data_IF_515770855818
#
_entry.id   IF_515770855818
#
_cell.length_a   1.000
_cell.length_b   1.000
_cell.length_c   1.000
_cell.angle_alpha   90.00
_cell.angle_beta   90.00
_cell.angle_gamma   90.00
#
_symmetry.space_group_name_H-M   'P 1'
#
loop_
_entity.id
_entity.type
_entity.pdbx_description
1 polymer ?
#
# COMPACT_ATOMS: atom_id res chain seq x y z
N UNK A 1 -43.65 -58.00 28.12
CA UNK A 1 -43.20 -56.69 28.00
C UNK A 1 -41.68 -56.02 27.67
N UNK A 2 -41.74 -55.46 26.60
CA UNK A 2 -40.25 -55.59 26.05
C UNK A 2 -40.02 -54.19 26.29
N UNK A 3 -38.49 -53.85 26.64
CA UNK A 3 -37.71 -52.71 27.34
C UNK A 3 -36.94 -52.49 25.75
N UNK A 4 -37.11 -51.20 25.22
CA UNK A 4 -36.95 -50.62 24.44
C UNK A 4 -35.33 -49.92 24.86
N UNK A 5 -33.94 -50.03 24.53
CA UNK A 5 -33.04 -49.33 25.42
C UNK A 5 -32.45 -48.40 24.22
N UNK A 6 -32.54 -47.58 24.90
CA UNK A 6 -32.53 -46.08 23.99
C UNK A 6 -30.84 -45.73 24.08
N UNK A 7 -29.92 -46.16 23.02
CA UNK A 7 -28.24 -45.78 23.09
C UNK A 7 -28.63 -44.12 22.74
N UNK A 8 -28.41 -43.14 23.83
CA UNK A 8 -27.88 -42.16 23.40
C UNK A 8 -26.29 -41.66 23.04
N UNK A 9 -26.02 -41.65 21.64
CA UNK A 9 -25.14 -41.50 21.41
C UNK A 9 -24.49 -39.93 21.63
N UNK A 10 -23.28 -39.99 22.20
CA UNK A 10 -22.82 -38.74 22.74
C UNK A 10 -22.63 -37.81 21.10
N UNK A 11 -23.21 -36.78 20.55
CA UNK A 11 -22.84 -36.08 19.85
C UNK A 11 -21.16 -35.16 20.40
N UNK A 12 -20.31 -35.25 19.76
CA UNK A 12 -19.11 -34.90 20.08
C UNK A 12 -18.86 -33.76 19.45
N UNK A 13 -19.36 -32.35 19.23
CA UNK A 13 -19.14 -31.37 18.47
C UNK A 13 -17.63 -30.95 18.57
N UNK A 14 -16.59 -31.52 17.70
CA UNK A 14 -15.30 -31.03 17.32
C UNK A 14 -15.69 -29.76 16.94
N UNK A 15 -15.18 -28.87 17.74
CA UNK A 15 -15.02 -27.31 17.41
C UNK A 15 -13.59 -27.16 17.30
N UNK A 16 -13.45 -27.37 15.77
CA UNK A 16 -12.52 -27.67 15.03
C UNK A 16 -11.76 -25.68 15.55
N UNK A 17 -10.60 -25.39 16.76
CA UNK A 17 -10.22 -24.68 16.61
C UNK A 17 -9.43 -24.26 15.48
N UNK A 18 -9.77 -23.74 14.31
CA UNK A 18 -9.04 -23.18 13.16
C UNK A 18 -8.04 -22.41 13.42
N UNK A 19 -6.68 -22.85 13.28
CA UNK A 19 -5.68 -22.10 14.00
C UNK A 19 -5.39 -20.64 13.12
N UNK A 20 -5.49 -19.74 13.73
CA UNK A 20 -5.88 -18.31 13.13
C UNK A 20 -4.34 -18.05 12.02
N UNK A 21 -4.59 -17.76 11.07
CA UNK A 21 -3.89 -17.66 9.99
C UNK A 21 -3.94 -16.38 9.40
N UNK A 22 -2.19 -16.10 8.63
CA UNK A 22 -2.29 -14.96 7.80
C UNK A 22 -3.09 -14.29 6.92
N UNK A 23 -4.18 -15.73 6.55
CA UNK A 23 -4.53 -15.27 5.07
C UNK A 23 -6.25 -15.07 5.53
N UNK A 24 -6.73 -15.47 6.80
CA UNK A 24 -7.99 -14.14 7.69
C UNK A 24 -8.00 -13.10 7.65
N UNK A 25 -8.38 -12.16 6.37
CA UNK A 25 -8.93 -11.54 6.13
C UNK A 25 -9.48 -10.34 7.31
N UNK A 26 -10.03 -11.28 8.52
CA UNK A 26 -10.97 -10.47 8.98
C UNK A 26 -9.95 -10.15 10.66
N UNK A 27 -8.63 -10.90 10.51
CA UNK A 27 -7.37 -10.00 11.44
C UNK A 27 -6.92 -8.76 11.30
N UNK A 28 -6.12 -8.16 11.78
CA UNK A 28 -5.42 -6.72 12.04
C UNK A 28 -4.57 -7.58 11.11
N UNK A 29 -4.13 -6.29 10.04
CA UNK A 29 -2.95 -6.15 9.40
C UNK A 29 -1.68 -6.63 9.77
N UNK A 30 -1.50 -6.05 11.18
CA UNK A 30 -0.19 -6.41 11.51
C UNK A 30 0.03 -7.86 12.47
N UNK A 31 -1.36 -8.34 13.07
CA UNK A 31 -1.53 -9.65 13.28
C UNK A 31 -1.27 -10.68 12.42
N UNK A 32 -2.22 -10.24 11.70
CA UNK A 32 -1.40 -11.05 10.14
C UNK A 32 -0.53 -11.26 9.45
N UNK A 33 0.54 -9.89 9.92
CA UNK A 33 2.47 -10.14 8.94
C UNK A 33 2.70 -10.85 10.28
N UNK A 34 2.42 -10.75 11.53
CA UNK A 34 2.85 -11.52 12.61
C UNK A 34 3.31 -13.02 12.67
N UNK A 35 2.17 -13.24 12.29
CA UNK A 35 1.78 -14.65 11.59
C UNK A 35 2.34 -15.28 10.11
N UNK A 36 2.01 -14.22 9.17
CA UNK A 36 2.99 -14.56 8.45
C UNK A 36 4.63 -14.66 8.52
N UNK A 37 5.04 -14.22 9.35
CA UNK A 37 6.66 -13.64 9.65
C UNK A 37 7.02 -15.31 10.11
N UNK A 38 6.08 -15.88 11.09
CA UNK A 38 6.62 -16.84 11.55
C UNK A 38 6.76 -18.16 10.77
N UNK A 39 6.00 -18.53 9.37
CA UNK A 39 5.65 -19.14 8.16
C UNK A 39 6.93 -18.91 7.33
N UNK A 40 7.69 -17.80 6.83
CA UNK A 40 8.89 -17.74 6.72
C UNK A 40 9.73 -18.35 6.56
N UNK A 41 10.72 -18.69 5.93
CA UNK A 41 12.39 -18.98 6.40
C UNK A 41 13.07 -17.86 6.15
N UNK A 42 14.23 -17.75 6.71
CA UNK A 42 15.27 -16.41 6.29
C UNK A 42 15.54 -15.79 4.99
N UNK A 43 15.90 -16.96 4.18
CA UNK A 43 15.86 -16.63 3.22
C UNK A 43 14.72 -15.81 2.44
N UNK A 44 13.79 -16.45 2.42
CA UNK A 44 12.43 -15.82 1.99
C UNK A 44 11.95 -14.19 2.88
N UNK A 45 12.43 -14.08 4.01
CA UNK A 45 12.65 -13.21 4.55
C UNK A 45 13.32 -12.17 4.13
N UNK A 46 14.44 -12.35 3.63
CA UNK A 46 15.66 -11.70 2.96
C UNK A 46 15.00 -11.21 1.48
N UNK A 47 14.67 -12.13 1.11
CA UNK A 47 14.35 -11.86 -0.50
C UNK A 47 13.19 -10.77 -0.62
N UNK A 48 12.03 -10.46 0.38
CA UNK A 48 11.00 -9.79 0.47
C UNK A 48 11.63 -7.89 1.12
N UNK A 49 12.72 -7.92 1.09
CA UNK A 49 13.51 -6.84 1.56
C UNK A 49 13.65 -6.08 0.37
N UNK A 50 13.59 -6.73 -0.89
CA UNK A 50 14.22 -6.40 -1.97
C UNK A 50 13.44 -5.55 -2.62
N UNK A 51 13.50 -4.41 -3.51
CA UNK A 51 12.87 -3.57 -4.31
C UNK A 51 11.54 -4.29 -5.12
N UNK A 52 12.48 -5.69 -5.56
CA UNK A 52 11.44 -6.93 -6.43
C UNK A 52 11.40 -7.36 -5.65
N UNK A 53 10.87 -7.69 -4.27
CA UNK A 53 10.42 -8.76 -3.76
C UNK A 53 9.76 -10.21 -4.95
N UNK A 54 10.48 -11.05 -4.06
CA UNK A 54 10.25 -12.82 -5.41
C UNK A 54 8.81 -13.03 -4.20
N UNK A 55 8.03 -13.85 -5.54
CA UNK A 55 6.96 -14.47 -5.05
C UNK A 55 7.55 -15.91 -3.63
N UNK A 56 6.53 -15.67 -2.94
CA UNK A 56 6.79 -17.24 -1.43
C UNK A 56 5.65 -18.13 -1.93
N UNK A 57 5.41 -18.57 -3.17
CA UNK A 57 4.77 -19.85 -4.25
C UNK A 57 3.88 -20.88 -2.86
N UNK A 58 5.06 -21.17 -1.93
CA UNK A 58 4.20 -22.34 -0.90
C UNK A 58 3.10 -21.49 0.10
N UNK A 59 3.25 -20.23 0.44
CA UNK A 59 2.29 -19.60 1.19
C UNK A 59 1.65 -18.66 0.18
N UNK A 60 1.61 -18.99 -1.27
CA UNK A 60 0.70 -18.22 -2.16
C UNK A 60 1.15 -16.66 -1.99
N UNK A 61 1.88 -15.87 -1.57
CA UNK A 61 2.19 -14.52 -2.12
C UNK A 61 2.74 -14.35 -3.50
N UNK A 62 1.92 -13.08 -3.61
CA UNK A 62 2.69 -13.19 -5.65
C UNK A 62 3.75 -11.80 -4.86
N UNK A 63 4.68 -12.18 -6.36
CA UNK A 63 5.66 -11.01 -6.46
C UNK A 63 5.55 -9.42 -6.41
N UNK A 64 6.02 -8.94 -5.53
CA UNK A 64 5.54 -7.45 -5.61
C UNK A 64 7.03 -6.54 -6.02
N UNK A 65 6.54 -5.36 -6.31
CA UNK A 65 7.39 -4.92 -6.85
C UNK A 65 7.84 -3.20 -6.21
N UNK A 66 8.22 -2.92 -5.24
CA UNK A 66 8.42 -0.73 -4.57
C UNK A 66 8.54 0.38 -4.99
N UNK A 67 9.12 -0.36 -6.62
CA UNK A 67 9.41 0.95 -6.80
C UNK A 67 8.57 1.75 -7.29
N UNK A 68 7.78 2.25 -6.91
CA UNK A 68 6.40 2.98 -7.79
C UNK A 68 6.43 4.96 -7.28
N UNK A 69 6.46 5.65 -8.32
CA UNK A 69 6.83 6.89 -8.25
C UNK A 69 5.11 7.68 -8.46
N UNK A 70 5.12 8.46 -8.30
CA UNK A 70 3.98 9.76 -7.92
C UNK A 70 3.91 11.04 -7.57
N UNK A 71 5.08 11.40 -8.31
CA UNK A 71 5.48 12.55 -7.44
C UNK A 71 4.55 14.10 -8.17
N UNK A 72 4.25 14.04 -9.07
CA UNK A 72 3.24 14.94 -9.81
C UNK A 72 2.10 14.24 -10.53
N UNK A 73 1.57 12.67 -10.63
CA UNK A 73 1.21 12.32 -11.44
C UNK A 73 1.52 10.28 -11.15
N UNK A 74 0.92 9.80 -11.38
CA UNK A 74 1.39 8.22 -11.72
C UNK A 74 2.76 8.07 -13.11
N UNK A 75 3.55 8.14 -12.14
CA UNK A 75 5.10 7.51 -13.76
C UNK A 75 5.02 6.23 -14.25
N UNK A 76 5.02 6.54 -15.16
CA UNK A 76 6.23 5.56 -15.84
C UNK A 76 5.13 4.03 -16.02
N UNK A 77 4.15 3.76 -15.63
CA UNK A 77 3.13 2.79 -16.05
C UNK A 77 2.33 3.38 -17.08
N UNK A 78 2.33 3.88 -18.27
CA UNK A 78 1.77 4.01 -19.15
C UNK A 78 1.61 5.50 -19.33
N UNK A 79 -0.36 5.80 -19.46
CA UNK A 79 -0.30 7.39 -19.69
C UNK A 79 -1.20 7.55 -18.35
N UNK A 80 -0.63 8.73 -17.31
CA UNK A 80 -1.77 9.03 -16.39
C UNK A 80 -2.19 10.58 -16.58
N UNK A 81 -2.76 11.15 -15.07
CA UNK A 81 -2.86 12.48 -15.31
C UNK A 81 -1.81 12.95 -14.87
N UNK A 82 -1.10 14.42 -15.55
CA UNK A 82 0.34 14.89 -15.01
C UNK A 82 -0.27 16.36 -14.69
N UNK A 83 0.12 16.33 -13.14
CA UNK A 83 -0.06 17.77 -12.50
C UNK A 83 1.16 18.37 -12.55
N UNK A 84 1.26 19.94 -12.02
CA UNK A 84 2.51 20.61 -12.05
C UNK A 84 3.42 19.54 -10.46
N UNK A 85 4.90 19.82 -11.46
CA UNK A 85 5.57 19.85 -10.15
C UNK A 85 5.61 20.02 -8.47
N UNK A 86 5.94 19.70 -7.31
CA UNK A 86 5.62 19.58 -6.35
C UNK A 86 5.79 21.55 -6.09
N UNK A 87 7.13 22.23 -6.24
CA UNK A 87 7.12 23.22 -6.41
C UNK A 87 6.55 24.28 -6.95
N UNK A 88 5.61 24.29 -8.04
CA UNK A 88 4.75 24.68 -8.49
C UNK A 88 3.44 24.17 -7.74
N UNK A 89 3.01 23.67 -7.72
CA UNK A 89 1.74 23.01 -6.47
C UNK A 89 1.97 23.62 -5.33
N UNK A 90 3.21 24.02 -4.84
CA UNK A 90 2.85 24.99 -3.61
C UNK A 90 3.08 25.87 -3.67
N UNK A 91 3.44 26.72 -4.88
CA UNK A 91 3.47 27.84 -5.40
C UNK A 91 1.67 28.45 -5.55
N UNK A 92 0.92 27.46 -5.22
CA UNK A 92 -0.70 27.78 -5.05
C UNK A 92 -1.42 28.21 -3.90
N UNK A 93 -0.28 27.74 -2.75
CA UNK A 93 -0.73 27.88 -1.46
C UNK A 93 -2.21 27.54 -0.80
N UNK A 94 -2.88 26.51 -1.60
CA UNK A 94 -3.78 26.04 -1.56
C UNK A 94 -3.29 23.95 -1.77
N UNK A 95 -3.64 23.83 0.29
CA UNK A 95 -3.40 22.50 0.51
C UNK A 95 -4.20 22.03 0.29
N UNK A 96 -5.86 22.03 0.11
CA UNK A 96 -6.80 20.77 -0.57
C UNK A 96 -6.84 21.30 -2.16
N UNK A 97 -6.38 21.67 -3.13
CA UNK A 97 -6.06 21.86 -4.26
C UNK A 97 -4.81 20.14 -4.05
N UNK A 98 -3.98 20.72 -3.36
CA UNK A 98 -2.52 19.11 -3.62
C UNK A 98 -3.59 18.18 -2.71
N UNK A 99 -4.81 18.33 -2.31
CA UNK A 99 -5.43 16.73 -1.66
C UNK A 99 -5.85 16.76 -2.24
N UNK A 100 -6.95 17.28 -3.63
CA UNK A 100 -7.92 16.48 -4.06
C UNK A 100 -6.83 15.95 -5.58
N UNK A 101 -5.77 16.53 -6.08
CA UNK A 101 -5.10 16.00 -6.61
C UNK A 101 -4.30 14.70 -6.87
N UNK A 102 -4.10 14.61 -5.37
CA UNK A 102 -3.24 13.85 -5.06
C UNK A 102 -4.64 12.05 -4.60
N UNK A 103 -5.48 12.54 -4.18
CA UNK A 103 -6.80 11.74 -4.95
C UNK A 103 -7.16 11.48 -5.70
N UNK A 104 -7.18 11.78 -7.35
CA UNK A 104 -7.09 11.58 -8.54
C UNK A 104 -5.99 10.67 -8.59
N UNK A 105 -4.39 11.22 -8.11
CA UNK A 105 -3.64 10.18 -8.27
C UNK A 105 -3.93 8.99 -7.71
N UNK A 106 -4.25 9.02 -7.22
CA UNK A 106 -3.85 7.51 -6.00
C UNK A 106 -5.48 6.46 -6.82
N UNK A 107 -6.72 7.43 -7.33
CA UNK A 107 -7.80 6.62 -8.02
C UNK A 107 -7.00 5.60 -9.77
N UNK A 108 -6.12 6.48 -10.26
CA UNK A 108 -5.57 6.35 -11.18
C UNK A 108 -4.53 5.25 -10.54
N UNK A 109 -3.82 4.99 -9.40
CA UNK A 109 -2.66 4.28 -9.62
C UNK A 109 -3.53 2.54 -9.40
N UNK A 110 -4.68 2.79 -8.45
CA UNK A 110 -5.44 1.68 -8.08
C UNK A 110 -5.98 0.82 -9.37
N UNK A 111 -6.76 1.68 -10.11
CA UNK A 111 -6.53 1.07 -11.64
C UNK A 111 -5.57 0.55 -12.53
N UNK A 112 -4.68 1.08 -12.47
CA UNK A 112 -3.88 0.76 -12.81
C UNK A 112 -3.08 -0.63 -12.70
N UNK A 113 -3.28 -0.36 -10.80
CA UNK A 113 -2.67 -1.89 -10.31
C UNK A 113 -3.52 -2.80 -10.56
N UNK A 114 -5.07 -2.75 -10.55
CA UNK A 114 -5.84 -3.43 -10.77
C UNK A 114 -5.57 -4.02 -12.78
N UNK A 115 -5.42 -3.38 -13.33
CA UNK A 115 -5.07 -3.94 -14.58
C UNK A 115 -4.18 -4.59 -14.42
N UNK A 116 -2.90 -4.16 -14.51
CA UNK A 116 -1.58 -5.08 -14.14
C UNK A 116 -1.92 -6.25 -13.32
N UNK A 117 -2.61 -6.43 -12.23
CA UNK A 117 -2.39 -7.55 -11.77
C UNK A 117 -3.64 -8.83 -12.07
N UNK A 118 -4.43 -7.91 -12.97
CA UNK A 118 -5.20 -8.60 -13.81
C UNK A 118 -4.72 -9.32 -15.20
N UNK A 119 -3.68 -9.05 -15.45
CA UNK A 119 -2.26 -9.73 -16.35
C UNK A 119 -1.68 -10.45 -15.66
N UNK A 120 -1.52 -11.00 -14.43
CA UNK A 120 -0.41 -11.33 -13.60
C UNK A 120 0.87 -10.65 -13.79
N UNK A 121 0.78 -8.91 -14.31
CA UNK A 121 2.24 -8.30 -14.30
C UNK A 121 2.46 -7.89 -12.60
N UNK A 122 3.53 -7.70 -12.48
CA UNK A 122 4.23 -7.08 -11.50
C UNK A 122 5.46 -6.48 -10.99
N UNK A 123 5.45 -5.59 -12.00
CA UNK A 123 6.96 -4.48 -12.42
C UNK A 123 6.73 -3.33 -11.39
N UNK A 124 7.95 -2.96 -11.89
CA UNK A 124 8.35 -1.61 -11.67
C UNK A 124 7.01 -0.55 -11.61
N UNK A 125 6.50 0.19 -11.34
CA UNK A 125 5.77 1.18 -11.20
C UNK A 125 4.31 0.76 -11.54
N UNK A 126 4.09 -0.48 -11.31
CA UNK A 126 2.82 -1.23 -11.20
C UNK A 126 2.21 -1.47 -9.58
N UNK A 127 3.02 -1.27 -8.73
CA UNK A 127 2.45 -1.34 -7.58
C UNK A 127 1.84 -0.36 -6.76
N UNK A 128 1.61 -0.14 -5.37
CA UNK A 128 0.63 0.39 -4.76
C UNK A 128 1.90 1.33 -3.49
N UNK A 129 2.98 1.19 -3.44
CA UNK A 129 3.95 1.89 -2.58
C UNK A 129 4.16 2.51 -3.47
N UNK A 130 3.95 4.35 -2.74
CA UNK A 130 4.62 5.47 -3.83
C UNK A 130 5.59 5.97 -3.05
N UNK A 131 7.10 6.39 -3.81
CA UNK A 131 8.34 6.89 -3.28
C UNK A 131 7.89 8.61 -3.21
N UNK A 132 6.60 8.66 -2.90
CA UNK A 132 6.37 10.42 -2.39
C UNK A 132 5.62 10.91 -1.39
N UNK A 133 5.62 11.62 -0.88
CA UNK A 133 6.31 13.00 -1.34
C UNK A 133 7.91 13.39 -1.29
N UNK A 134 8.21 14.28 -1.46
CA UNK A 134 9.75 15.03 -1.27
C UNK A 134 9.52 15.98 -0.16
N UNK A 135 9.39 15.27 0.94
CA UNK A 135 9.54 16.13 2.47
C UNK A 135 10.98 16.94 2.96
N UNK A 136 11.49 17.16 2.19
CA UNK A 136 12.43 18.10 2.14
C UNK A 136 12.69 19.19 2.01
N UNK A 137 13.14 20.19 2.81
CA UNK A 137 13.23 21.75 2.00
C UNK A 137 13.95 21.78 1.17
N UNK A 138 14.28 22.71 0.23
CA UNK A 138 15.05 23.53 -0.77
C UNK A 138 16.10 24.29 -0.38
N UNK A 139 17.27 23.60 0.39
CA UNK A 139 18.71 24.73 0.81
C UNK A 139 18.96 25.18 0.27
N UNK A 140 19.33 24.89 -1.31
CA UNK A 140 20.34 24.78 -1.75
C UNK A 140 20.16 25.13 -3.51
N UNK A 141 20.07 26.16 -4.62
CA UNK A 141 19.77 26.36 -5.59
C UNK A 141 20.11 25.51 -6.77
N UNK A 142 21.73 24.86 -6.03
CA UNK A 142 22.36 23.98 -7.05
C UNK A 142 21.95 23.02 -7.49
N UNK A 143 20.66 22.03 -6.23
CA UNK A 143 19.91 20.84 -5.95
C UNK A 143 19.49 20.54 -7.39
N UNK A 144 19.77 19.64 -8.01
CA UNK A 144 18.90 19.38 -9.02
C UNK A 144 17.51 18.80 -9.33
N UNK A 145 17.29 18.80 -7.61
CA UNK A 145 15.73 18.21 -7.33
C UNK A 145 15.02 19.14 -6.48
N UNK A 146 15.53 19.79 -6.60
CA UNK A 146 14.58 21.20 -5.59
C UNK A 146 13.25 21.18 -6.32
N UNK A 147 13.04 20.96 -7.58
CA UNK A 147 12.28 21.39 -8.24
C UNK A 147 10.73 20.41 -7.61
N UNK A 148 11.38 19.02 -7.23
CA UNK A 148 10.96 17.53 -6.12
C UNK A 148 9.86 18.57 -4.83
N UNK A 149 10.61 19.56 -4.70
CA UNK A 149 10.49 19.78 -2.75
C UNK A 149 8.89 20.85 -3.26
N UNK A 150 8.30 21.45 -2.05
CA UNK A 150 7.25 22.28 -1.82
C UNK A 150 7.81 24.07 -1.45
N UNK A 151 8.96 23.77 -1.16
CA UNK A 151 10.30 24.93 -1.51
C UNK A 151 10.82 24.95 0.20
N UNK A 152 11.20 26.71 0.42
CA UNK A 152 12.42 26.57 1.38
C UNK A 152 11.33 26.75 2.79
N UNK A 153 10.33 26.49 2.86
CA UNK A 153 9.74 27.03 4.20
C UNK A 153 9.17 25.28 4.87
N UNK A 154 9.56 25.19 5.93
CA UNK A 154 8.77 24.14 6.70
C UNK A 154 7.32 24.18 6.81
N UNK A 155 6.89 25.07 7.34
CA UNK A 155 5.41 25.26 7.39
C UNK A 155 5.09 24.83 6.09
N UNK A 156 4.72 25.82 4.98
CA UNK A 156 4.23 25.16 4.05
C UNK A 156 4.57 23.78 3.38
N UNK A 157 5.70 23.53 3.34
CA UNK A 157 6.48 22.14 3.00
C UNK A 157 4.96 20.81 3.79
N UNK A 158 5.19 21.24 5.46
CA UNK A 158 4.77 20.08 6.31
C UNK A 158 3.24 20.35 5.63
N UNK A 159 2.45 21.35 5.66
CA UNK A 159 0.82 21.56 5.27
C UNK A 159 0.84 20.76 4.04
N UNK A 160 1.79 21.18 3.01
CA UNK A 160 1.28 20.04 1.80
C UNK A 160 1.64 18.98 1.58
N UNK A 161 2.69 18.23 2.42
CA UNK A 161 2.87 16.92 2.36
C UNK A 161 2.40 16.36 3.02
N UNK A 162 1.44 16.73 3.80
CA UNK A 162 0.44 16.13 4.65
C UNK A 162 -1.00 15.80 4.04
N UNK A 163 -1.12 16.94 2.60
CA UNK A 163 -2.24 16.72 2.00
C UNK A 163 -2.29 15.72 1.31
N UNK A 164 -0.64 15.36 0.40
CA UNK A 164 -0.32 14.29 -0.25
C UNK A 164 -0.25 13.11 0.08
N UNK A 165 0.19 12.67 1.59
CA UNK A 165 -0.06 11.55 1.86
C UNK A 165 -1.79 11.09 2.00
N UNK A 166 -2.22 12.41 2.75
CA UNK A 166 -3.72 11.54 2.76
C UNK A 166 -4.75 11.79 1.89
N UNK A 167 -4.31 12.02 0.48
CA UNK A 167 -4.83 11.79 -0.94
C UNK A 167 -4.50 10.77 -1.39
N UNK A 168 -3.19 9.96 -1.40
CA UNK A 168 -2.66 8.95 -1.41
C UNK A 168 -3.08 7.83 -0.47
N UNK A 169 -3.36 7.91 0.52
CA UNK A 169 -3.99 7.08 1.66
C UNK A 169 -5.34 7.16 1.38
N UNK A 170 -5.98 8.26 1.14
CA UNK A 170 -7.54 7.99 1.27
C UNK A 170 -8.31 8.11 2.39
N UNK A 171 -9.05 8.51 2.47
CA UNK A 171 -10.59 8.18 3.45
C UNK A 171 -10.32 7.02 3.47
N UNK A 172 -9.50 6.06 4.70
CA UNK A 172 -9.67 4.85 5.15
C UNK A 172 -10.79 4.56 6.16
N UNK A 173 -11.45 3.31 5.51
CA UNK A 173 -12.55 2.61 6.55
C UNK A 173 -12.12 1.87 7.60
N UNK A 174 -10.82 2.77 8.28
CA UNK A 174 -9.91 1.97 9.41
C UNK A 174 -9.28 0.86 8.76
N UNK A 175 -9.33 -0.02 8.29
CA UNK A 175 -8.97 -1.31 7.56
C UNK A 175 -8.02 -1.09 6.55
N UNK A 176 -8.08 -0.95 5.75
CA UNK A 176 -6.58 -0.38 4.79
C UNK A 176 -6.36 0.66 3.90
N UNK A 177 -5.18 1.19 3.66
CA UNK A 177 -4.76 2.25 2.85
C UNK A 177 -5.31 1.90 1.76
N UNK A 178 -5.50 3.29 0.83
CA UNK A 178 -5.40 3.66 -0.78
C UNK A 178 -4.34 3.23 -1.52
N UNK A 179 -2.98 3.56 -0.84
CA UNK A 179 -2.03 3.92 -1.42
C UNK A 179 -1.11 3.96 0.01
N UNK A 180 0.28 3.13 -0.28
CA UNK A 180 1.31 3.11 0.90
C UNK A 180 2.79 3.84 0.38
#
# INVERSE_FOLDING_TARGET
MKQKLLCLLPFFLLSGCGQATYKNASLPAEERAGLLLKELTLEEKVSLMMDSSKPVERLGIKPYNWWNEALHGVARAGLATVFPQPIGMAASFSPETVYEGFTAVSDEARAKNAYYTSQESHERYQGLTMWTPTVNIYRDPRWGRGIETYGEDPYLTSRMGVMVVKGLQGTNDGKYDKLH
#
